data_IF_068923861090
#
_entry.id   IF_068923861090
#
_cell.length_a   1.000
_cell.length_b   1.000
_cell.length_c   1.000
_cell.angle_alpha   90.00
_cell.angle_beta   90.00
_cell.angle_gamma   90.00
#
_symmetry.space_group_name_H-M   'P 1'
#
loop_
_entity.id
_entity.type
_entity.pdbx_description
1 polymer ?
#
# COMPACT_ATOMS: atom_id res chain seq x y z
N UNK A 1 -23.08 -9.06 -23.79
CA UNK A 1 -21.61 -7.92 -23.40
C UNK A 1 -22.38 -7.82 -21.31
N UNK A 2 -21.29 -8.22 -21.00
CA UNK A 2 -21.38 -8.50 -19.32
C UNK A 2 -21.45 -7.33 -18.81
N UNK A 3 -23.15 -6.51 -18.47
CA UNK A 3 -22.39 -5.08 -17.65
C UNK A 3 -21.59 -5.27 -16.34
N UNK A 4 -20.51 -5.04 -15.86
CA UNK A 4 -19.75 -4.98 -15.10
C UNK A 4 -20.64 -4.56 -13.77
N UNK A 5 -21.79 -5.35 -13.15
CA UNK A 5 -22.06 -4.83 -12.16
C UNK A 5 -21.24 -3.92 -10.88
N UNK A 6 -21.56 -3.06 -10.83
CA UNK A 6 -20.87 -1.74 -10.01
C UNK A 6 -20.86 -2.69 -8.52
N UNK A 7 -19.58 -3.00 -7.76
CA UNK A 7 -19.18 -3.54 -6.57
C UNK A 7 -19.43 -2.43 -5.37
N UNK A 8 -19.91 -2.77 -4.84
CA UNK A 8 -19.93 -1.82 -2.99
C UNK A 8 -18.99 -2.64 -2.03
N UNK A 9 -17.74 -1.90 -1.90
CA UNK A 9 -17.26 -1.85 -0.89
C UNK A 9 -16.47 -0.55 -0.50
N UNK A 10 -16.08 -1.38 0.65
CA UNK A 10 -15.72 -0.17 1.80
C UNK A 10 -14.67 0.92 1.29
N UNK A 11 -14.05 2.07 1.38
CA UNK A 11 -12.92 3.01 1.21
C UNK A 11 -11.68 2.58 1.35
N UNK A 12 -11.54 1.83 2.80
CA UNK A 12 -10.06 1.41 2.54
C UNK A 12 -10.02 -0.12 1.94
N UNK A 13 -11.09 -1.25 1.38
CA UNK A 13 -11.02 -2.04 0.53
C UNK A 13 -10.97 -1.37 -1.03
N UNK A 14 -11.39 -0.64 -1.60
CA UNK A 14 -11.17 0.31 -2.22
C UNK A 14 -9.50 0.80 -2.82
N UNK A 15 -9.28 1.22 -1.84
CA UNK A 15 -8.06 1.93 -1.70
C UNK A 15 -6.30 0.73 -1.94
N UNK A 16 -6.85 -0.15 -0.93
CA UNK A 16 -5.91 -1.34 -1.28
C UNK A 16 -5.99 -2.01 -2.30
N UNK A 17 -7.41 -2.67 -2.92
CA UNK A 17 -7.74 -3.00 -4.10
C UNK A 17 -7.12 -2.14 -5.81
N UNK A 18 -6.89 -0.97 -5.54
CA UNK A 18 -6.94 0.14 -6.34
C UNK A 18 -4.93 0.31 -6.15
N UNK A 19 -4.50 0.10 -5.26
CA UNK A 19 -2.90 0.23 -5.02
C UNK A 19 -2.13 -1.02 -5.70
N UNK A 20 -2.92 -2.46 -5.12
CA UNK A 20 -2.59 -3.88 -5.86
C UNK A 20 -2.64 -3.99 -7.04
N UNK A 21 -3.60 -3.35 -7.82
CA UNK A 21 -3.92 -2.94 -9.03
C UNK A 21 -3.09 -2.13 -10.16
N UNK A 22 -1.92 -1.22 -9.23
CA UNK A 22 -1.29 -0.37 -10.00
C UNK A 22 0.08 -0.81 -10.61
N UNK A 23 -0.17 -0.52 -12.00
CA UNK A 23 1.29 -1.20 -13.10
C UNK A 23 1.89 0.12 -13.31
N UNK A 24 3.11 -0.44 -13.80
CA UNK A 24 4.65 1.17 -14.42
C UNK A 24 4.99 -0.13 -15.64
N UNK A 25 5.15 0.63 -16.94
CA UNK A 25 5.42 0.14 -17.95
C UNK A 25 6.80 0.84 -18.35
N UNK A 26 8.14 0.14 -18.78
CA UNK A 26 9.49 1.04 -19.29
C UNK A 26 9.72 -0.22 -20.13
N UNK A 27 10.54 0.39 -20.71
CA UNK A 27 10.98 0.15 -22.07
C UNK A 27 10.29 -1.81 -23.18
N UNK A 28 8.81 -1.49 -23.18
CA UNK A 28 7.85 -2.76 -23.25
C UNK A 28 7.72 -3.78 -22.14
N UNK A 29 7.72 -3.44 -20.64
CA UNK A 29 8.25 -4.30 -19.79
C UNK A 29 6.93 -3.53 -18.86
N UNK A 30 5.82 -4.27 -18.39
CA UNK A 30 4.86 -4.11 -17.70
C UNK A 30 5.03 -4.71 -16.49
N UNK A 31 5.35 -4.02 -15.29
CA UNK A 31 5.54 -4.76 -13.58
C UNK A 31 4.34 -4.15 -12.55
N UNK A 32 3.79 -4.78 -11.18
CA UNK A 32 3.69 -4.17 -10.52
C UNK A 32 3.91 -2.84 -10.25
N UNK A 33 3.57 -2.07 -9.76
CA UNK A 33 4.09 -0.40 -9.48
C UNK A 33 4.61 -0.76 -7.36
N UNK A 34 3.38 -1.34 -6.56
CA UNK A 34 3.81 -1.60 -5.45
C UNK A 34 3.69 -2.91 -5.06
N UNK A 35 4.92 -2.52 -4.72
CA UNK A 35 5.11 -4.70 -4.18
C UNK A 35 4.92 -4.74 -2.97
N UNK A 36 3.37 -4.50 -2.47
CA UNK A 36 3.11 -4.22 -0.92
C UNK A 36 2.84 -2.80 0.16
N UNK A 37 2.61 -2.46 1.20
CA UNK A 37 2.57 -1.99 2.21
C UNK A 37 3.43 -2.09 3.29
N UNK A 38 4.14 -1.50 3.90
CA UNK A 38 4.29 -1.29 4.97
C UNK A 38 3.31 -0.41 6.31
N UNK A 39 3.38 -0.93 7.49
CA UNK A 39 2.70 -0.27 8.38
C UNK A 39 2.65 -0.40 9.96
N UNK A 40 2.31 0.20 11.04
CA UNK A 40 2.25 0.11 12.04
C UNK A 40 0.59 0.58 12.57
N UNK A 41 -0.30 -0.58 12.83
CA UNK A 41 -1.05 -0.41 13.26
C UNK A 41 -1.94 0.41 14.43
N UNK A 42 -2.79 1.28 14.40
CA UNK A 42 -3.13 2.01 15.78
C UNK A 42 -4.66 1.74 15.42
N UNK A 43 -5.98 2.46 16.48
CA UNK A 43 -6.96 2.51 16.30
C UNK A 43 -7.57 2.73 15.40
N UNK A 44 -7.18 4.07 14.56
CA UNK A 44 -7.61 4.79 13.10
C UNK A 44 -7.07 3.93 11.75
N UNK A 45 -6.25 3.29 12.17
CA UNK A 45 -5.84 2.33 10.48
C UNK A 45 -6.48 1.03 10.59
N UNK A 46 -6.58 0.27 11.76
CA UNK A 46 -6.51 -1.03 11.90
C UNK A 46 -7.97 -1.59 11.17
N UNK A 47 -9.06 -0.71 11.56
CA UNK A 47 -10.34 -1.48 11.59
C UNK A 47 -10.77 -1.42 10.23
N UNK A 48 -10.24 -0.44 9.09
CA UNK A 48 -10.50 -0.46 7.99
C UNK A 48 -9.39 -1.17 6.86
N UNK A 49 -7.99 -0.83 7.17
CA UNK A 49 -6.96 -1.04 6.42
C UNK A 49 -6.68 -2.42 6.61
N UNK A 50 -6.60 -2.81 8.04
CA UNK A 50 -6.38 -4.16 8.29
C UNK A 50 -7.10 -5.05 7.84
N UNK A 51 -8.64 -5.13 7.71
CA UNK A 51 -9.16 -5.61 7.12
C UNK A 51 -9.48 -5.70 5.74
N UNK A 52 -9.25 -4.64 4.85
CA UNK A 52 -8.88 -4.72 3.71
C UNK A 52 -7.62 -5.74 3.50
N UNK A 53 -6.81 -5.69 3.81
CA UNK A 53 -5.52 -6.21 3.74
C UNK A 53 -5.29 -7.67 3.90
N UNK A 54 -6.69 -7.75 5.09
CA UNK A 54 -6.62 -9.49 5.34
C UNK A 54 -7.28 -10.43 3.62
N UNK A 55 -8.26 -9.04 3.11
CA UNK A 55 -9.52 -9.41 2.12
C UNK A 55 -8.41 -9.63 0.66
N UNK A 56 -7.46 -9.18 0.75
CA UNK A 56 -6.52 -9.31 -0.60
C UNK A 56 -4.92 -9.57 -0.37
N UNK A 57 -4.69 -10.54 0.39
CA UNK A 57 -3.65 -11.76 0.82
C UNK A 57 -2.14 -11.28 -0.78
N UNK A 58 -2.41 -11.10 -2.12
CA UNK A 58 -1.75 -10.86 -2.42
C UNK A 58 -0.68 -9.57 -2.32
N UNK A 59 -1.53 -8.62 -1.85
CA UNK A 59 -0.90 -7.17 -1.28
C UNK A 59 -0.43 -7.16 -0.18
N UNK A 60 0.93 -7.78 -0.26
CA UNK A 60 1.27 -8.41 1.14
C UNK A 60 1.93 -6.94 1.98
N UNK A 61 1.48 -7.14 2.92
CA UNK A 61 1.63 -6.16 4.45
C UNK A 61 2.68 -6.92 4.84
N UNK A 62 3.86 -5.66 5.35
CA UNK A 62 5.06 -5.90 6.17
C UNK A 62 4.87 -4.92 7.31
N UNK A 63 4.61 -5.95 8.47
CA UNK A 63 4.68 -5.12 9.98
C UNK A 63 6.16 -4.45 10.36
N UNK A 64 5.82 -2.79 10.30
CA UNK A 64 6.95 -2.00 10.74
C UNK A 64 6.84 -1.73 12.05
N UNK A 65 7.76 -1.08 12.57
CA UNK A 65 8.02 -0.98 14.45
C UNK A 65 8.48 0.28 14.22
N UNK A 66 8.40 1.18 13.50
CA UNK A 66 9.85 2.58 13.66
C UNK A 66 8.58 3.26 12.20
N UNK A 67 8.27 4.12 12.14
CA UNK A 67 7.33 4.77 11.17
C UNK A 67 8.48 5.49 10.18
N UNK A 68 9.42 6.27 10.69
CA UNK A 68 11.19 6.80 9.65
C UNK A 68 11.76 5.93 9.54
N UNK A 69 11.67 4.55 9.99
CA UNK A 69 12.42 3.94 8.89
C UNK A 69 11.87 3.16 7.93
N UNK A 70 10.46 2.84 8.31
CA UNK A 70 9.43 2.70 7.27
C UNK A 70 9.27 2.94 5.64
N UNK A 71 9.60 4.62 6.11
CA UNK A 71 9.63 5.27 5.11
C UNK A 71 10.45 5.47 4.22
N UNK A 72 12.11 5.54 4.88
CA UNK A 72 13.55 5.56 4.43
C UNK A 72 13.61 3.99 3.39
N UNK A 73 12.59 2.97 4.20
CA UNK A 73 12.90 1.25 3.35
C UNK A 73 12.03 1.95 2.40
N UNK A 74 10.68 2.41 2.20
CA UNK A 74 10.11 2.68 0.83
C UNK A 74 10.62 3.26 0.20
N UNK A 75 11.59 4.26 0.61
CA UNK A 75 12.55 5.93 -0.76
C UNK A 75 13.59 4.78 -1.29
N UNK A 76 14.25 4.28 -0.04
CA UNK A 76 15.77 3.65 -0.71
C UNK A 76 15.35 2.57 -1.76
N UNK A 77 14.34 1.76 -1.77
CA UNK A 77 13.56 0.63 -2.52
C UNK A 77 13.10 1.13 -3.26
N UNK A 78 12.14 2.21 -3.38
CA UNK A 78 12.25 3.05 -5.11
C UNK A 78 13.11 3.20 -5.51
N UNK A 79 14.45 4.18 -5.01
CA UNK A 79 15.72 4.32 -5.66
C UNK A 79 16.22 3.34 -6.31
N UNK A 80 16.36 2.20 -5.37
CA UNK A 80 17.08 0.80 -6.22
C UNK A 80 16.73 0.40 -7.47
N UNK A 81 14.49 0.12 -7.58
CA UNK A 81 13.90 0.07 -8.49
C UNK A 81 13.85 1.50 -9.37
N UNK A 82 15.04 1.98 -9.55
CA UNK A 82 14.47 3.15 -10.58
C UNK A 82 13.56 3.72 -10.41
N UNK A 83 12.17 3.68 -9.61
CA UNK A 83 11.56 4.54 -9.12
C UNK A 83 10.01 3.48 -9.96
N UNK A 84 10.49 2.43 -10.46
CA UNK A 84 9.64 1.71 -11.39
C UNK A 84 8.84 0.78 -10.24
N UNK A 85 9.57 0.72 -8.66
CA UNK A 85 8.60 0.05 -7.72
C UNK A 85 8.85 1.13 -7.01
N UNK A 86 7.92 0.99 -5.67
CA UNK A 86 7.33 1.34 -4.18
C UNK A 86 6.67 0.39 -3.57
N UNK A 87 7.06 0.57 -2.15
CA UNK A 87 6.29 0.40 -1.13
C UNK A 87 5.03 1.14 -0.67
N UNK A 88 4.03 0.95 -0.61
CA UNK A 88 2.86 1.59 0.57
C UNK A 88 3.28 1.75 1.77
N UNK A 89 2.95 2.82 2.51
CA UNK A 89 3.10 3.37 3.90
C UNK A 89 1.80 3.27 4.42
N UNK A 90 1.00 3.13 5.38
CA UNK A 90 0.19 3.18 6.38
C UNK A 90 0.82 3.40 7.80
N UNK A 91 -0.09 4.36 8.16
CA UNK A 91 -0.06 4.85 9.86
C UNK A 91 -1.40 5.06 10.52
N UNK A 92 -1.24 5.17 11.87
CA UNK A 92 -2.42 6.08 12.15
C UNK A 92 -2.27 7.41 12.19
N UNK A 93 -3.50 7.66 12.84
CA UNK A 93 -3.18 9.43 12.86
C UNK A 93 -2.36 10.01 14.42
N UNK A 94 -2.14 11.31 14.20
CA UNK A 94 -1.52 11.50 15.21
C UNK A 94 0.42 11.40 15.41
N UNK A 95 1.28 11.48 16.20
CA UNK A 95 2.56 11.34 16.05
C UNK A 95 3.14 10.20 15.09
N UNK A 96 2.79 9.22 14.79
CA UNK A 96 3.10 8.59 13.97
C UNK A 96 3.12 8.84 12.55
N UNK A 97 1.69 9.82 11.56
CA UNK A 97 2.13 10.34 10.60
C UNK A 97 2.89 11.21 10.56
N UNK A 98 3.27 12.08 11.72
CA UNK A 98 4.30 13.14 11.74
C UNK A 98 5.59 12.51 11.16
N UNK A 99 5.96 11.13 11.98
CA UNK A 99 7.39 10.45 11.73
C UNK A 99 7.99 10.20 10.80
N UNK A 100 6.45 10.02 9.39
CA UNK A 100 7.27 9.89 7.97
C UNK A 100 7.30 11.14 7.57
N UNK A 101 7.52 12.41 7.88
CA UNK A 101 7.63 13.47 7.27
C UNK A 101 9.25 13.81 7.89
#
# INVERSE_FOLDING_TARGET
>A
MNEQATKRVTMAQAVIAFLNNQYVERDGREQPFFTGCFGIFGHGNIAGIGQALQQIPEFRYYQARNEQAMVHIAAAYAKTKNRLQTFACTSSIGPGATNMV
#
